data_IF_144027468232
#
_entry.id   IF_144027468232
#
_cell.length_a   1.000
_cell.length_b   1.000
_cell.length_c   1.000
_cell.angle_alpha   90.00
_cell.angle_beta   90.00
_cell.angle_gamma   90.00
#
_symmetry.space_group_name_H-M   'P 1'
#
loop_
_entity.id
_entity.type
_entity.pdbx_description
1 polymer ?
#
# COMPACT_ATOMS: atom_id res chain seq x y z
N UNK A 1 77.41 25.36 51.86
CA UNK A 1 78.60 26.10 51.14
C UNK A 1 79.33 24.77 50.40
N UNK A 2 79.44 25.21 49.28
CA UNK A 2 80.21 25.20 48.66
C UNK A 2 80.19 25.54 46.97
N UNK A 3 81.11 26.21 46.50
CA UNK A 3 81.64 26.94 44.97
C UNK A 3 82.82 26.19 44.32
N UNK A 4 81.89 25.60 43.23
CA UNK A 4 82.62 25.51 41.91
C UNK A 4 84.22 24.51 42.00
N UNK A 5 84.48 23.96 40.50
CA UNK A 5 84.67 24.52 39.27
C UNK A 5 84.79 22.76 38.07
N UNK A 6 84.17 23.28 36.96
CA UNK A 6 84.88 22.67 35.75
C UNK A 6 84.88 21.31 35.45
N UNK A 7 84.51 20.54 34.26
CA UNK A 7 84.71 20.50 32.89
C UNK A 7 83.65 19.65 32.17
N UNK A 8 83.23 19.62 30.62
CA UNK A 8 83.09 18.93 29.99
C UNK A 8 81.70 19.38 29.47
N UNK A 9 81.09 20.51 28.90
CA UNK A 9 80.41 20.87 28.40
C UNK A 9 80.63 20.63 26.41
N UNK A 10 79.90 19.37 26.18
CA UNK A 10 80.18 19.59 24.48
C UNK A 10 79.44 17.79 24.17
N UNK A 11 78.73 17.16 25.23
CA UNK A 11 77.94 15.41 24.95
C UNK A 11 76.88 15.80 25.59
N UNK A 12 76.03 16.69 26.17
CA UNK A 12 74.58 16.93 27.04
C UNK A 12 74.07 17.92 26.26
N UNK A 13 74.45 18.27 24.60
CA UNK A 13 73.18 19.14 23.89
C UNK A 13 72.51 17.93 22.32
N UNK A 14 73.50 16.66 22.38
CA UNK A 14 73.04 16.07 21.60
C UNK A 14 71.83 14.87 21.98
N UNK A 15 71.91 14.75 23.47
CA UNK A 15 71.40 13.30 24.02
C UNK A 15 69.88 14.04 24.34
N UNK A 16 69.86 15.53 24.29
CA UNK A 16 68.72 16.06 24.57
C UNK A 16 68.23 16.52 23.27
N UNK A 17 68.58 16.73 22.21
CA UNK A 17 67.52 16.90 20.84
C UNK A 17 66.88 15.51 20.52
N UNK A 18 67.92 14.78 20.52
CA UNK A 18 67.41 13.13 20.06
C UNK A 18 66.57 12.62 20.62
N UNK A 19 66.11 12.83 22.24
CA UNK A 19 64.99 12.46 22.93
C UNK A 19 63.87 13.18 22.48
N UNK A 20 64.11 14.76 22.66
CA UNK A 20 63.04 15.43 21.95
C UNK A 20 62.37 15.37 20.46
N UNK A 21 63.01 15.16 19.39
CA UNK A 21 63.08 14.57 18.08
C UNK A 21 62.14 12.94 17.60
N UNK A 22 62.44 12.03 18.83
CA UNK A 22 61.81 10.59 18.97
C UNK A 22 60.30 11.06 19.79
N UNK A 23 60.06 11.92 20.92
CA UNK A 23 58.83 12.63 21.68
C UNK A 23 58.30 13.61 20.51
N UNK A 24 58.72 14.13 19.89
CA UNK A 24 57.84 15.16 18.90
C UNK A 24 57.97 14.24 17.72
N UNK A 25 58.29 12.77 16.97
CA UNK A 25 57.83 12.36 16.15
C UNK A 25 57.00 11.11 16.74
N UNK A 26 56.87 10.66 17.95
CA UNK A 26 55.55 9.55 18.05
C UNK A 26 54.51 10.32 18.68
N UNK A 27 54.73 12.10 18.90
CA UNK A 27 53.31 12.33 18.64
C UNK A 27 52.46 12.61 17.80
N UNK A 28 53.32 12.77 16.52
CA UNK A 28 52.54 13.11 15.50
C UNK A 28 52.28 11.64 14.70
N UNK A 29 52.90 11.04 14.90
CA UNK A 29 52.11 9.50 14.56
C UNK A 29 51.06 8.98 15.38
N UNK A 30 50.88 9.40 16.18
CA UNK A 30 49.46 9.02 17.22
C UNK A 30 48.70 10.41 16.58
N UNK A 31 49.05 11.22 16.46
CA UNK A 31 47.92 12.52 16.03
C UNK A 31 47.34 11.93 14.52
N UNK A 32 48.38 11.54 14.32
CA UNK A 32 48.25 11.07 12.74
C UNK A 32 47.29 10.06 12.47
N UNK A 33 47.15 9.12 13.14
CA UNK A 33 46.38 7.68 13.37
C UNK A 33 44.98 8.32 14.08
N UNK A 34 45.49 8.58 14.89
CA UNK A 34 43.95 9.41 15.58
C UNK A 34 42.89 10.48 14.11
N UNK A 35 43.59 10.83 13.54
CA UNK A 35 42.94 11.61 12.45
C UNK A 35 42.30 10.77 11.25
N UNK A 36 42.93 9.40 11.10
CA UNK A 36 43.06 8.75 10.08
C UNK A 36 41.47 7.48 10.65
N UNK A 37 41.81 7.02 12.14
CA UNK A 37 40.27 6.67 12.43
C UNK A 37 39.18 7.51 12.53
N UNK A 38 39.25 8.81 12.69
CA UNK A 38 37.93 9.38 12.71
C UNK A 38 37.60 9.26 11.14
N UNK A 39 38.96 10.30 9.84
CA UNK A 39 38.27 9.78 8.51
C UNK A 39 37.13 8.58 8.50
N UNK A 40 37.98 7.17 9.07
CA UNK A 40 37.67 5.89 8.44
C UNK A 40 36.53 5.82 9.30
N UNK A 41 36.06 6.05 10.21
CA UNK A 41 35.01 6.15 11.23
C UNK A 41 33.75 6.83 10.26
N UNK A 42 34.04 7.98 9.92
CA UNK A 42 32.88 8.89 9.19
C UNK A 42 32.84 8.12 7.51
N UNK A 43 34.22 7.76 6.95
CA UNK A 43 33.45 6.99 5.85
C UNK A 43 32.92 5.62 5.87
N UNK A 44 33.03 5.16 7.51
CA UNK A 44 32.17 3.86 7.96
C UNK A 44 30.40 4.49 7.96
N UNK A 45 30.75 5.57 8.27
CA UNK A 45 28.82 5.94 9.04
C UNK A 45 28.63 6.63 7.54
N UNK A 46 28.88 7.21 6.69
CA UNK A 46 28.20 7.79 5.40
C UNK A 46 28.12 6.44 4.51
N UNK A 47 28.94 5.41 4.52
CA UNK A 47 28.64 4.03 3.61
C UNK A 47 27.34 3.67 4.46
N UNK A 48 27.28 3.22 5.70
CA UNK A 48 26.34 2.62 6.68
C UNK A 48 24.82 3.90 6.23
N UNK A 49 24.83 5.27 6.21
CA UNK A 49 23.77 6.31 5.72
C UNK A 49 23.65 5.48 4.04
N UNK A 50 24.57 5.68 3.31
CA UNK A 50 24.21 4.80 1.83
C UNK A 50 23.39 3.60 1.88
N UNK A 51 24.15 2.71 2.57
CA UNK A 51 23.93 1.39 2.71
C UNK A 51 22.32 1.12 3.54
N UNK A 52 22.00 2.10 4.42
CA UNK A 52 20.77 2.43 5.18
C UNK A 52 19.90 3.18 4.07
N UNK A 53 20.30 3.78 3.25
CA UNK A 53 19.55 4.38 2.31
C UNK A 53 18.90 3.57 1.12
N UNK A 54 19.94 2.68 0.60
CA UNK A 54 19.78 1.79 -0.34
C UNK A 54 18.88 0.02 0.31
N UNK A 55 18.45 0.46 1.47
CA UNK A 55 17.11 -0.23 1.86
C UNK A 55 16.06 0.36 0.98
N UNK A 56 15.88 -0.56 -0.40
CA UNK A 56 15.14 -0.14 -1.24
C UNK A 56 13.54 0.47 -0.79
N UNK A 57 13.20 1.92 -1.35
CA UNK A 57 11.91 2.22 -0.66
C UNK A 57 11.14 1.02 -0.51
N UNK A 58 10.16 0.78 0.28
CA UNK A 58 9.41 0.77 0.50
C UNK A 58 7.68 1.26 0.38
N UNK A 59 6.77 1.01 -0.21
CA UNK A 59 5.74 1.09 -0.38
C UNK A 59 4.64 0.74 0.51
N UNK A 60 3.47 1.11 0.93
CA UNK A 60 2.68 1.18 1.39
C UNK A 60 1.64 0.78 0.80
N UNK A 61 0.78 -0.10 0.32
CA UNK A 61 -0.64 -0.27 -0.09
C UNK A 61 -1.66 -0.92 0.44
N UNK A 62 -2.49 -0.30 0.19
CA UNK A 62 -4.01 -0.35 0.51
C UNK A 62 -4.48 -1.19 -0.89
N UNK A 63 -4.72 -2.09 -0.89
CA UNK A 63 -5.94 -2.48 -2.03
C UNK A 63 -6.94 -3.28 -2.00
N UNK A 64 -7.84 -2.15 -1.54
CA UNK A 64 -9.53 -2.22 -1.53
C UNK A 64 -10.69 -2.63 -2.25
N UNK A 65 -11.27 -3.14 -2.09
CA UNK A 65 -12.48 -3.32 -3.21
C UNK A 65 -12.90 -2.67 -4.11
N UNK A 66 -13.13 -1.69 -3.53
CA UNK A 66 -13.73 -0.72 -4.91
C UNK A 66 -12.58 0.71 -4.97
N UNK A 67 -11.51 0.38 -4.34
CA UNK A 67 -10.66 2.44 -4.40
C UNK A 67 -9.62 1.27 -3.60
N UNK A 68 -8.41 1.58 -4.01
CA UNK A 68 -6.63 1.44 -3.70
C UNK A 68 -6.45 2.86 -3.34
N UNK A 69 -5.33 2.82 -2.66
CA UNK A 69 -4.39 3.45 -1.86
C UNK A 69 -3.01 3.29 -1.62
N UNK A 70 -2.47 4.42 -2.20
CA UNK A 70 -0.34 3.93 -2.26
C UNK A 70 -0.03 4.97 -0.87
N UNK A 71 1.07 4.90 0.28
CA UNK A 71 1.16 5.96 0.35
C UNK A 71 3.26 5.08 0.67
N UNK A 72 3.92 6.42 1.29
CA UNK A 72 5.15 6.21 1.46
C UNK A 72 5.42 6.63 2.78
N UNK A 73 6.61 6.43 3.49
CA UNK A 73 6.89 6.80 4.55
C UNK A 73 7.91 7.55 4.65
N UNK A 74 8.46 9.03 4.46
CA UNK A 74 9.56 9.94 4.36
C UNK A 74 9.82 10.89 5.03
N UNK A 75 10.65 11.09 5.47
CA UNK A 75 11.09 12.39 6.52
C UNK A 75 10.37 12.43 7.17
N UNK A 76 10.36 11.05 8.21
CA UNK A 76 9.64 11.16 9.35
C UNK A 76 8.07 11.14 9.61
N UNK A 77 7.56 11.32 8.29
CA UNK A 77 6.01 11.32 7.97
C UNK A 77 5.74 10.61 6.93
N UNK A 78 3.93 10.17 7.42
CA UNK A 78 3.43 9.04 5.88
C UNK A 78 3.16 10.42 5.10
N UNK A 79 3.15 9.98 4.09
CA UNK A 79 2.23 10.77 2.81
C UNK A 79 1.61 10.03 1.90
N UNK A 80 0.49 10.28 1.55
CA UNK A 80 -0.29 9.74 0.71
C UNK A 80 -0.78 10.23 -0.36
N UNK A 81 0.22 9.44 -1.87
CA UNK A 81 0.23 9.60 -3.06
C UNK A 81 -0.98 10.43 -3.88
N UNK A 82 -0.67 11.39 -4.29
CA UNK A 82 -1.76 11.55 -5.26
C UNK A 82 -1.54 10.73 -7.49
N UNK A 83 -2.62 10.34 -7.71
CA UNK A 83 -3.05 9.44 -9.01
C UNK A 83 -2.62 10.79 -10.13
N UNK A 84 -2.58 10.13 -11.47
CA UNK A 84 -2.41 11.05 -12.32
C UNK A 84 -3.95 11.99 -13.27
N UNK A 85 -4.41 12.07 -11.87
CA UNK A 85 -5.52 13.27 -11.58
C UNK A 85 -5.50 13.79 -10.40
N UNK A 86 -4.71 13.52 -9.54
CA UNK A 86 -4.57 14.24 -8.73
C UNK A 86 -5.61 13.84 -7.35
N UNK A 87 -5.95 12.27 -7.60
CA UNK A 87 -6.59 11.84 -6.68
C UNK A 87 -5.45 11.09 -5.75
N UNK A 88 -5.78 11.16 -4.47
CA UNK A 88 -5.47 9.85 -2.98
C UNK A 88 -6.00 8.44 -3.45
N UNK A 89 -6.98 8.41 -3.90
CA UNK A 89 -7.58 7.62 -3.58
C UNK A 89 -7.74 6.65 -5.44
N UNK A 90 -7.21 5.60 -5.88
CA UNK A 90 -7.28 5.17 -7.13
C UNK A 90 -8.72 4.13 -7.19
N UNK A 91 -9.63 3.98 -8.08
CA UNK A 91 -10.93 2.72 -8.54
C UNK A 91 -9.79 1.83 -8.20
N UNK A 92 -10.55 0.71 -8.20
CA UNK A 92 -10.01 -0.49 -8.39
C UNK A 92 -10.58 -1.29 -9.23
N UNK A 93 -10.07 -0.73 -10.33
CA UNK A 93 -10.71 -0.53 -11.89
C UNK A 93 -10.26 -1.14 -12.98
N UNK A 94 -10.14 -2.25 -13.58
CA UNK A 94 -9.39 -2.71 -14.97
C UNK A 94 -10.62 -2.31 -15.99
N UNK A 95 -10.00 -2.03 -17.27
CA UNK A 95 -11.00 -1.95 -18.49
C UNK A 95 -10.05 -2.68 -19.84
N UNK A 96 -10.44 -3.40 -20.74
CA UNK A 96 -9.47 -3.63 -21.84
C UNK A 96 -10.70 -2.70 -23.31
N UNK A 97 -9.74 -2.21 -23.47
CA UNK A 97 -10.38 -1.60 -25.13
C UNK A 97 -10.69 -2.40 -25.95
N UNK A 98 -11.37 -2.13 -27.18
CA UNK A 98 -11.02 -3.28 -28.18
C UNK A 98 -10.30 -3.61 -29.25
N UNK A 99 -9.31 -2.07 -29.04
CA UNK A 99 -8.06 -1.99 -29.90
C UNK A 99 -6.93 -3.02 -28.89
N UNK A 100 -7.12 -3.26 -27.53
CA UNK A 100 -6.44 -4.09 -27.03
C UNK A 100 -5.75 -3.21 -25.83
N UNK A 101 -5.65 -1.67 -25.78
CA UNK A 101 -5.21 -1.47 -24.66
C UNK A 101 -5.97 -1.50 -23.40
N UNK A 102 -5.03 -1.47 -22.22
CA UNK A 102 -5.33 -2.04 -20.59
C UNK A 102 -5.43 -0.50 -20.09
N UNK A 103 -6.83 -0.02 -19.92
CA UNK A 103 -6.87 0.76 -18.67
C UNK A 103 -6.93 0.42 -17.62
N UNK A 104 -6.64 1.15 -16.41
CA UNK A 104 -6.48 1.20 -15.30
C UNK A 104 -6.99 2.20 -14.35
N UNK A 105 -7.70 2.28 -12.99
CA UNK A 105 -8.12 3.55 -12.31
C UNK A 105 -9.34 4.09 -12.67
N UNK A 106 -9.00 5.49 -12.75
CA UNK A 106 -10.09 6.32 -12.96
C UNK A 106 -10.27 6.26 -14.41
N UNK A 107 -9.30 5.79 -15.33
CA UNK A 107 -9.66 6.01 -17.06
C UNK A 107 -10.58 4.81 -17.01
N UNK A 108 -10.37 3.46 -16.22
CA UNK A 108 -11.01 2.07 -16.28
C UNK A 108 -12.42 2.21 -15.96
N UNK A 109 -12.72 3.04 -14.60
CA UNK A 109 -14.33 3.24 -14.36
C UNK A 109 -14.86 4.52 -15.00
N UNK A 110 -14.50 4.74 -16.00
CA UNK A 110 -15.16 6.27 -16.52
C UNK A 110 -15.48 5.42 -17.74
N UNK A 111 -15.15 4.29 -18.02
CA UNK A 111 -15.59 3.29 -19.62
C UNK A 111 -16.72 2.24 -19.09
N UNK A 112 -16.98 1.96 -17.40
CA UNK A 112 -17.98 1.15 -17.18
C UNK A 112 -18.99 1.15 -17.85
N UNK A 113 -19.54 2.48 -18.07
CA UNK A 113 -21.06 2.49 -18.83
C UNK A 113 -21.57 2.23 -20.73
N UNK A 114 -19.82 2.72 -20.85
CA UNK A 114 -19.81 2.45 -22.32
C UNK A 114 -19.19 0.78 -22.96
N UNK A 115 -18.47 0.39 -21.85
CA UNK A 115 -17.66 -0.47 -22.17
C UNK A 115 -18.21 -1.77 -20.94
N UNK A 116 -19.62 -2.00 -20.43
CA UNK A 116 -19.31 -2.91 -18.87
C UNK A 116 -18.96 -4.61 -18.77
N UNK A 117 -18.95 -4.95 -20.04
CA UNK A 117 -18.51 -6.15 -20.18
C UNK A 117 -17.13 -6.76 -20.10
N UNK A 118 -16.30 -5.90 -20.33
CA UNK A 118 -14.68 -5.64 -20.31
C UNK A 118 -14.31 -4.85 -19.48
N UNK A 119 -14.89 -4.45 -18.20
CA UNK A 119 -14.68 -3.35 -17.00
C UNK A 119 -14.94 -4.18 -16.06
N UNK A 120 -13.72 -4.65 -15.34
CA UNK A 120 -13.54 -5.43 -14.17
C UNK A 120 -13.49 -4.51 -12.61
N UNK A 121 -14.25 -4.86 -11.95
CA UNK A 121 -14.33 -4.19 -10.56
C UNK A 121 -14.84 -5.26 -9.19
N UNK A 122 -14.49 -5.01 -8.54
CA UNK A 122 -14.41 -5.99 -7.23
C UNK A 122 -13.58 -6.83 -7.06
N UNK A 123 -13.01 -7.49 -7.76
CA UNK A 123 -12.21 -8.02 -8.26
C UNK A 123 -11.75 -9.67 -7.05
N UNK A 124 -11.33 -8.36 -5.83
CA UNK A 124 -10.88 -8.84 -4.39
C UNK A 124 -11.73 -9.86 -3.87
N UNK A 125 -13.39 -9.75 -4.44
CA UNK A 125 -14.25 -11.10 -3.88
C UNK A 125 -14.02 -12.10 -3.92
N UNK A 126 -13.21 -11.99 -5.59
CA UNK A 126 -12.73 -13.76 -5.89
C UNK A 126 -11.48 -14.01 -5.37
N UNK A 127 -10.95 -12.98 -5.36
CA UNK A 127 -9.44 -13.89 -4.73
C UNK A 127 -9.60 -14.74 -3.75
N UNK A 128 -7.84 -15.98 -4.62
CA UNK A 128 -8.12 -17.03 -3.29
C UNK A 128 -9.65 -18.05 -3.01
N UNK A 129 -10.53 -17.98 -4.14
CA UNK A 129 -11.97 -18.44 -3.53
C UNK A 129 -12.07 -19.75 -4.88
N UNK A 130 -13.08 -20.52 -4.34
CA UNK A 130 -13.15 -21.06 -5.47
C UNK A 130 -14.57 -20.95 -6.36
N UNK A 131 -15.01 -21.70 -7.47
CA UNK A 131 -15.86 -20.78 -8.45
C UNK A 131 -16.89 -21.07 -7.68
N UNK A 132 -17.36 -22.66 -7.26
CA UNK A 132 -18.38 -22.61 -6.66
C UNK A 132 -19.22 -22.45 -5.54
N UNK A 133 -18.01 -21.84 -4.70
CA UNK A 133 -18.40 -21.14 -3.16
C UNK A 133 -19.54 -19.96 -3.55
N UNK A 134 -20.53 -20.55 -2.93
CA UNK A 134 -22.16 -19.92 -2.94
C UNK A 134 -21.39 -18.32 -2.69
N UNK A 135 -20.75 -17.82 -1.91
CA UNK A 135 -20.57 -16.21 -2.12
C UNK A 135 -20.12 -16.18 -3.38
N UNK A 136 -18.98 -16.60 -4.02
CA UNK A 136 -18.34 -16.02 -5.64
C UNK A 136 -19.52 -16.23 -6.52
N UNK A 137 -21.33 -17.36 -6.22
CA UNK A 137 -21.52 -17.39 -7.00
C UNK A 137 -22.72 -16.86 -6.76
N UNK A 138 -22.66 -16.03 -5.73
CA UNK A 138 -23.92 -14.54 -5.72
C UNK A 138 -23.55 -13.79 -6.44
N UNK A 139 -21.85 -13.02 -5.87
CA UNK A 139 -21.57 -11.93 -6.73
C UNK A 139 -21.45 -11.91 -8.39
N UNK A 140 -20.97 -13.05 -8.70
CA UNK A 140 -21.27 -13.16 -10.23
C UNK A 140 -22.34 -12.83 -11.50
N UNK A 141 -23.51 -12.71 -10.21
CA UNK A 141 -24.83 -12.39 -10.68
C UNK A 141 -25.03 -11.22 -10.45
N UNK A 142 -23.83 -10.09 -9.94
CA UNK A 142 -24.26 -8.63 -9.96
C UNK A 142 -23.21 -8.23 -10.90
N UNK A 143 -22.26 -8.96 -11.29
CA UNK A 143 -21.32 -8.35 -12.57
C UNK A 143 -21.85 -8.61 -14.03
N UNK A 144 -21.04 -7.14 -14.54
CA UNK A 144 -21.91 -7.18 -16.49
C UNK A 144 -20.67 -8.00 -16.72
N UNK A 145 -19.88 -8.19 -16.06
CA UNK A 145 -18.69 -8.95 -16.80
C UNK A 145 -18.78 -10.22 -16.52
N UNK A 146 -18.32 -11.39 -17.54
CA UNK A 146 -18.23 -12.68 -17.54
C UNK A 146 -17.09 -13.59 -16.58
N UNK A 147 -17.45 -14.17 -15.77
CA UNK A 147 -16.51 -14.96 -14.72
C UNK A 147 -17.05 -16.53 -15.05
N UNK A 148 -16.38 -17.68 -15.69
CA UNK A 148 -15.92 -19.20 -15.43
C UNK A 148 -15.51 -19.79 -14.69
N UNK A 149 -15.67 -20.60 -14.63
CA UNK A 149 -14.81 -21.90 -14.05
C UNK A 149 -13.61 -22.14 -15.07
N UNK A 150 -12.47 -22.32 -14.38
CA UNK A 150 -11.35 -23.01 -14.81
C UNK A 150 -10.55 -23.78 -13.58
N UNK A 151 -10.16 -25.01 -13.75
CA UNK A 151 -9.54 -25.84 -12.64
C UNK A 151 -10.06 -25.25 -11.19
N UNK A 152 -11.75 -25.44 -11.34
CA UNK A 152 -12.63 -25.35 -10.13
C UNK A 152 -12.81 -23.74 -9.52
N UNK A 153 -11.62 -22.81 -10.40
CA UNK A 153 -11.17 -21.33 -9.86
C UNK A 153 -11.91 -20.42 -10.83
N UNK A 154 -12.38 -19.38 -9.69
CA UNK A 154 -13.23 -18.24 -10.94
C UNK A 154 -11.83 -17.34 -11.79
N UNK A 155 -12.14 -17.53 -12.89
CA UNK A 155 -11.55 -16.61 -14.17
C UNK A 155 -12.42 -15.80 -14.97
N UNK A 156 -12.07 -14.47 -15.13
CA UNK A 156 -12.77 -13.59 -15.47
C UNK A 156 -12.57 -13.72 -16.83
N UNK A 157 -13.34 -13.64 -17.81
CA UNK A 157 -13.44 -13.62 -19.65
C UNK A 157 -13.57 -12.22 -19.86
N UNK A 158 -12.34 -11.70 -20.54
CA UNK A 158 -12.90 -10.62 -21.46
C UNK A 158 -12.90 -10.76 -23.19
N UNK A 159 -13.22 -9.85 -23.73
CA UNK A 159 -13.17 -9.80 -25.60
C UNK A 159 -12.37 -8.58 -25.67
N UNK A 160 -11.10 -8.43 -26.41
CA UNK A 160 -10.19 -7.79 -27.17
C UNK A 160 -10.18 -7.93 -28.31
N UNK A 161 -11.08 -7.00 -29.25
CA UNK A 161 -11.24 -7.22 -30.46
C UNK A 161 -11.63 -8.69 -30.55
N UNK A 162 -11.35 -9.36 -31.80
CA UNK A 162 -11.65 -10.49 -31.95
C UNK A 162 -10.89 -11.65 -30.83
N UNK A 163 -10.29 -11.18 -29.74
CA UNK A 163 -9.47 -12.74 -29.37
C UNK A 163 -10.56 -12.74 -28.01
N UNK A 164 -10.79 -13.29 -27.61
CA UNK A 164 -11.08 -13.52 -26.14
C UNK A 164 -9.89 -13.91 -24.94
N UNK A 165 -9.66 -13.42 -24.41
CA UNK A 165 -8.50 -14.09 -23.24
C UNK A 165 -9.02 -13.73 -21.61
N UNK A 166 -8.36 -14.64 -20.77
CA UNK A 166 -8.64 -14.93 -19.66
C UNK A 166 -8.00 -14.44 -18.85
N UNK A 167 -8.56 -14.02 -17.35
CA UNK A 167 -7.63 -13.56 -16.49
C UNK A 167 -8.09 -14.33 -14.90
N UNK A 168 -6.90 -14.51 -13.95
CA UNK A 168 -7.38 -14.52 -12.51
C UNK A 168 -7.48 -13.35 -12.20
N UNK A 169 -8.27 -13.10 -10.93
CA UNK A 169 -8.42 -12.61 -10.01
C UNK A 169 -7.22 -12.12 -9.79
N UNK A 170 -6.05 -12.64 -9.45
CA UNK A 170 -4.62 -12.34 -8.72
C UNK A 170 -4.20 -11.65 -9.82
N UNK A 171 -4.23 -12.24 -11.34
CA UNK A 171 -3.76 -11.24 -12.09
C UNK A 171 -4.57 -9.81 -12.40
N UNK A 172 -5.60 -9.67 -12.49
CA UNK A 172 -6.94 -8.32 -12.19
C UNK A 172 -6.15 -7.36 -11.30
N UNK A 173 -5.82 -8.35 -10.36
CA UNK A 173 -5.60 -7.34 -9.10
C UNK A 173 -4.43 -6.89 -9.24
N UNK A 174 -3.02 -7.91 -9.89
CA UNK A 174 -1.63 -7.18 -9.75
C UNK A 174 -1.83 -6.23 -10.65
N UNK A 175 -2.54 -5.76 -11.78
CA UNK A 175 -2.69 -4.74 -12.85
C UNK A 175 -3.04 -3.48 -11.90
N UNK A 176 -3.83 -3.48 -11.04
CA UNK A 176 -4.07 -2.30 -9.96
C UNK A 176 -3.20 -2.01 -9.21
N UNK A 177 -2.23 -3.17 -8.34
CA UNK A 177 -1.14 -2.78 -7.78
C UNK A 177 -0.03 -2.19 -8.82
N UNK A 178 0.07 -2.72 -9.99
CA UNK A 178 1.04 -1.91 -10.74
C UNK A 178 0.64 -0.87 -11.06
N UNK A 179 0.04 -0.12 -10.93
CA UNK A 179 -0.66 1.10 -11.23
C UNK A 179 -0.55 1.51 -9.73
N UNK A 180 -0.73 1.04 -8.69
CA UNK A 180 -0.43 1.75 -7.38
C UNK A 180 1.11 1.96 -7.79
N UNK A 181 2.07 0.68 -7.91
CA UNK A 181 3.71 1.00 -7.87
C UNK A 181 3.81 2.01 -9.12
N UNK A 182 3.27 2.49 -10.22
CA UNK A 182 3.64 3.37 -11.25
C UNK A 182 3.24 4.82 -10.46
N UNK A 183 2.32 4.85 -9.46
CA UNK A 183 2.14 6.24 -8.81
C UNK A 183 3.16 6.83 -8.05
N UNK A 184 3.64 5.79 -7.26
CA UNK A 184 4.66 5.76 -6.69
C UNK A 184 5.99 5.93 -6.58
N UNK A 185 6.59 5.48 -7.79
CA UNK A 185 7.58 5.21 -9.30
C UNK A 185 7.93 6.77 -9.58
N UNK A 186 6.40 7.60 -10.20
CA UNK A 186 6.54 8.74 -10.15
C UNK A 186 6.66 9.83 -9.32
N UNK A 187 6.07 9.47 -8.17
CA UNK A 187 6.63 10.31 -6.83
C UNK A 187 7.73 10.55 -6.62
N UNK A 188 8.42 8.98 -6.54
CA UNK A 188 9.56 8.71 -6.11
C UNK A 188 10.66 9.35 -7.49
N UNK A 189 10.45 8.92 -8.82
CA UNK A 189 11.69 9.13 -9.50
C UNK A 189 12.38 7.93 -9.81
N UNK A 190 11.70 6.67 -9.00
CA UNK A 190 12.56 5.89 -9.08
C UNK A 190 11.96 4.40 -9.10
N UNK A 191 12.69 3.62 -9.32
CA UNK A 191 11.92 2.04 -9.27
C UNK A 191 11.62 1.25 -7.77
N UNK A 192 10.49 0.75 -7.92
CA UNK A 192 9.68 0.80 -6.63
C UNK A 192 9.89 -0.65 -6.36
N UNK A 193 10.30 -1.82 -5.84
CA UNK A 193 10.38 -3.04 -5.52
C UNK A 193 9.54 -3.71 -4.46
N UNK A 194 9.42 -3.03 -3.25
CA UNK A 194 8.66 -3.39 -2.11
C UNK A 194 7.72 -3.21 -2.08
N UNK A 195 6.64 -3.58 -0.84
CA UNK A 195 5.42 -3.20 -0.63
C UNK A 195 5.17 -4.03 0.63
N UNK A 196 4.62 -3.14 1.62
CA UNK A 196 3.28 -3.66 2.49
C UNK A 196 2.13 -3.67 1.85
N UNK A 197 1.50 -4.94 2.11
CA UNK A 197 -0.11 -4.86 1.51
C UNK A 197 -1.05 -4.98 2.38
N UNK A 198 -2.32 -4.19 1.99
CA UNK A 198 -3.44 -4.56 3.34
C UNK A 198 -4.10 -5.52 2.85
N UNK A 199 -4.77 -6.48 3.48
CA UNK A 199 -5.77 -7.76 3.66
C UNK A 199 -6.83 -7.34 4.78
N UNK A 200 -8.06 -7.93 4.77
CA UNK A 200 -8.61 -7.74 5.60
C UNK A 200 -8.74 -9.00 6.49
N UNK A 201 -9.08 -8.52 7.70
CA UNK A 201 -8.23 -9.38 9.45
C UNK A 201 -8.93 -10.93 8.54
N UNK A 202 -10.53 -11.01 8.48
CA UNK A 202 -10.82 -12.69 8.19
C UNK A 202 -10.50 -13.19 7.31
N UNK A 203 -9.32 -12.53 6.66
CA UNK A 203 -9.01 -13.41 4.84
C UNK A 203 -7.95 -14.41 5.45
N UNK A 204 -8.51 -15.79 4.96
CA UNK A 204 -8.10 -17.40 5.05
C UNK A 204 -6.23 -17.21 4.19
N UNK A 205 -5.60 -18.45 4.31
CA UNK A 205 -4.33 -18.22 4.06
C UNK A 205 -4.68 -18.48 2.73
N UNK A 206 -5.30 -19.06 1.92
CA UNK A 206 -5.37 -18.86 0.75
C UNK A 206 -5.55 -17.70 -0.32
N UNK A 207 -6.50 -16.68 0.39
CA UNK A 207 -6.61 -15.11 0.39
C UNK A 207 -5.54 -14.47 0.36
N UNK A 208 -4.86 -14.80 1.55
CA UNK A 208 -3.53 -13.96 1.37
C UNK A 208 -2.08 -14.25 0.40
N UNK A 209 -2.23 -15.63 0.22
CA UNK A 209 -1.32 -16.11 -0.57
C UNK A 209 -1.55 -15.22 -2.24
N UNK A 210 -3.03 -15.15 -2.28
CA UNK A 210 -3.16 -14.66 -3.65
C UNK A 210 -3.33 -13.65 -4.04
N UNK A 211 -3.29 -12.46 -2.73
CA UNK A 211 -2.88 -11.17 -2.71
C UNK A 211 -1.52 -10.90 -3.13
N UNK A 212 -0.65 -12.26 -2.26
CA UNK A 212 1.37 -12.13 -2.50
C UNK A 212 1.21 -12.53 -4.04
N UNK A 213 0.23 -13.29 -4.64
CA UNK A 213 0.52 -13.55 -5.53
C UNK A 213 0.48 -12.89 -7.01
N UNK A 214 -0.47 -11.67 -6.64
CA UNK A 214 -0.99 -10.52 -7.24
C UNK A 214 0.37 -9.44 -7.08
N UNK A 215 0.77 -9.50 -5.68
CA UNK A 215 2.36 -8.43 -5.92
C UNK A 215 3.36 -9.11 -6.72
N UNK A 216 3.92 -10.36 -6.64
CA UNK A 216 4.68 -10.72 -7.41
C UNK A 216 4.36 -10.73 -8.84
N UNK A 217 2.77 -11.38 -9.53
CA UNK A 217 2.96 -10.72 -10.65
C UNK A 217 2.71 -8.99 -11.45
N UNK A 218 2.33 -8.40 -9.99
CA UNK A 218 2.77 -6.98 -10.43
C UNK A 218 4.39 -6.34 -10.27
N UNK A 219 5.25 -7.19 -9.90
CA UNK A 219 6.54 -7.04 -9.95
C UNK A 219 7.11 -6.43 -8.63
N UNK A 220 5.92 -6.69 -7.76
CA UNK A 220 6.46 -6.02 -6.20
C UNK A 220 6.66 -7.10 -5.33
N UNK A 221 7.53 -7.50 -4.33
CA UNK A 221 8.00 -8.01 -3.88
C UNK A 221 7.55 -7.28 -2.29
N UNK A 222 6.19 -8.18 -1.64
CA UNK A 222 5.57 -7.92 -0.53
C UNK A 222 6.23 -8.46 0.37
N UNK A 223 6.62 -7.33 1.49
CA UNK A 223 7.52 -7.27 2.29
C UNK A 223 6.80 -7.90 3.26
N UNK A 224 5.85 -7.55 3.65
CA UNK A 224 4.61 -8.30 4.34
C UNK A 224 3.14 -7.69 4.05
N UNK A 225 2.23 -9.00 4.04
CA UNK A 225 0.83 -8.72 4.05
C UNK A 225 0.62 -8.21 5.53
N UNK A 226 -0.40 -7.25 5.42
CA UNK A 226 -0.93 -7.07 6.94
C UNK A 226 -2.57 -6.53 7.44
N UNK A 227 -2.75 -7.02 8.48
CA UNK A 227 -4.59 -7.03 8.57
C UNK A 227 -4.88 -5.18 8.09
N UNK A 228 -5.33 -5.10 7.28
CA UNK A 228 -6.30 -3.69 7.66
C UNK A 228 -6.82 -3.14 8.74
N UNK A 229 -7.03 -3.95 9.86
CA UNK A 229 -7.39 -3.03 10.82
C UNK A 229 -6.27 -2.99 12.10
N UNK A 230 -5.00 -3.85 11.96
CA UNK A 230 -3.56 -3.67 12.73
C UNK A 230 -3.12 -2.00 11.91
N UNK A 231 -3.29 -2.00 10.39
CA UNK A 231 -2.93 -0.82 9.89
C UNK A 231 -3.29 0.53 9.84
N UNK A 232 -4.84 0.51 9.98
CA UNK A 232 -5.72 1.70 10.92
C UNK A 232 -5.11 1.67 12.44
N UNK A 233 -4.62 0.49 12.79
CA UNK A 233 -4.34 1.17 14.88
C UNK A 233 -3.09 1.48 14.21
N UNK A 234 -1.98 1.23 13.89
CA UNK A 234 -0.42 1.82 13.39
C UNK A 234 -1.21 3.27 12.88
N UNK A 235 -1.78 3.79 12.14
CA UNK A 235 -1.56 4.95 11.54
C UNK A 235 -2.85 5.66 12.60
N UNK A 236 -3.64 5.84 13.58
CA UNK A 236 -3.63 6.15 14.71
C UNK A 236 -2.44 6.50 15.73
N UNK A 237 -1.67 5.96 15.74
CA UNK A 237 -0.23 6.28 16.25
C UNK A 237 -0.14 5.63 17.63
N UNK A 238 -1.32 4.46 17.83
CA UNK A 238 -0.76 3.76 18.69
C UNK A 238 0.54 2.52 19.25
N UNK A 239 1.14 2.31 18.53
CA UNK A 239 2.12 1.79 18.25
C UNK A 239 3.49 3.22 18.57
N UNK A 240 3.06 4.60 18.99
CA UNK A 240 4.27 5.44 19.63
C UNK A 240 3.44 6.02 20.65
N UNK A 241 2.20 5.53 21.19
CA UNK A 241 2.07 5.78 22.47
C UNK A 241 2.90 5.29 23.82
N UNK A 242 2.91 6.43 24.38
CA UNK A 242 4.13 6.02 25.78
C UNK A 242 4.22 4.49 26.60
N UNK A 243 5.61 4.01 26.64
CA UNK A 243 5.76 3.08 27.40
C UNK A 243 5.69 2.83 28.10
N UNK A 244 4.91 3.60 29.01
CA UNK A 244 4.13 3.55 30.02
C UNK A 244 2.65 3.40 30.53
N UNK A 245 1.96 3.30 29.23
CA UNK A 245 0.69 2.86 29.01
C UNK A 245 0.36 1.34 29.40
N UNK A 246 -0.29 0.78 30.31
CA UNK A 246 -1.18 -0.14 30.23
C UNK A 246 -1.94 -0.40 28.96
N UNK A 247 -1.62 -2.21 28.65
CA UNK A 247 -2.51 -2.52 27.30
C UNK A 247 -3.71 -1.66 27.12
N UNK A 248 -3.81 -1.35 25.69
CA UNK A 248 -4.96 -0.66 25.28
C UNK A 248 -6.01 -1.45 24.25
N UNK A 249 -7.17 -1.56 24.76
CA UNK A 249 -8.29 -2.40 23.77
C UNK A 249 -9.21 -1.19 22.70
N UNK A 250 -8.57 -1.13 21.34
CA UNK A 250 -9.32 -0.45 20.26
C UNK A 250 -10.40 -1.11 19.65
N UNK A 251 -11.48 -0.39 19.49
CA UNK A 251 -12.33 -0.99 18.07
C UNK A 251 -11.61 -0.17 16.88
N UNK A 252 -11.48 -1.11 15.86
CA UNK A 252 -11.24 -0.59 14.50
C UNK A 252 -12.85 -1.01 13.79
N UNK A 253 -13.45 -0.15 13.40
CA UNK A 253 -15.19 0.21 12.80
C UNK A 253 -14.29 1.04 10.99
N UNK A 254 -14.26 -0.26 9.82
CA UNK A 254 -14.06 -0.12 8.95
C UNK A 254 -15.21 -0.33 7.88
N UNK A 255 -16.11 0.39 7.45
CA UNK A 255 -16.90 0.16 6.42
C UNK A 255 -16.82 0.87 5.44
N UNK A 256 -16.09 0.11 4.29
CA UNK A 256 -15.58 -0.02 2.83
C UNK A 256 -17.13 0.44 1.96
N UNK A 257 -16.29 0.61 0.90
CA UNK A 257 -17.14 0.63 -0.36
C UNK A 257 -18.28 -1.24 -0.66
N UNK A 258 -17.50 -2.00 -0.33
CA UNK A 258 -17.90 -3.37 -0.35
C UNK A 258 -18.13 -4.45 0.56
N UNK A 259 -17.64 -3.84 1.54
CA UNK A 259 -16.80 -5.22 2.85
C UNK A 259 -16.78 -3.79 4.30
N UNK A 260 -17.61 -4.55 5.29
CA UNK A 260 -17.74 -4.28 6.82
C UNK A 260 -17.14 -4.91 7.51
N UNK A 261 -16.17 -4.44 8.37
CA UNK A 261 -15.35 -5.14 9.44
C UNK A 261 -15.25 -4.72 10.72
N UNK A 262 -15.75 -5.04 11.51
CA UNK A 262 -15.08 -4.88 13.13
C UNK A 262 -14.25 -5.43 13.47
N UNK A 263 -12.88 -4.72 14.22
CA UNK A 263 -11.59 -5.60 15.06
C UNK A 263 -11.55 -5.36 16.34
N UNK A 264 -11.69 -5.79 17.22
CA UNK A 264 -11.17 -5.56 18.44
C UNK A 264 -9.61 -5.81 18.36
N UNK A 265 -8.53 -5.19 18.68
CA UNK A 265 -7.80 -4.56 19.16
C UNK A 265 -6.32 -4.50 20.53
N UNK A 266 -5.89 -5.69 20.99
CA UNK A 266 -5.31 -4.99 21.63
C UNK A 266 -3.46 -4.56 21.72
N UNK A 267 -3.69 -3.69 22.41
CA UNK A 267 -2.43 -3.05 22.00
C UNK A 267 -1.41 -2.76 23.11
N UNK A 268 -0.14 -3.22 23.36
CA UNK A 268 0.71 -2.99 24.39
C UNK A 268 2.12 -3.33 23.62
N UNK A 269 3.17 -2.33 24.25
CA UNK A 269 4.80 -2.77 24.21
C UNK A 269 5.06 -2.99 22.59
N UNK A 270 4.27 -2.13 21.43
CA UNK A 270 4.54 -1.91 20.30
C UNK A 270 3.80 -3.06 19.32
N UNK A 271 3.24 -4.08 19.87
CA UNK A 271 2.69 -5.22 19.70
C UNK A 271 1.19 -5.03 19.58
N UNK A 272 0.39 -5.38 18.37
CA UNK A 272 -1.05 -5.34 18.12
C UNK A 272 -1.14 -6.98 17.83
N UNK A 273 -2.31 -6.93 18.80
CA UNK A 273 -2.88 -8.62 18.95
C UNK A 273 -4.92 -8.17 18.09
N UNK A 274 -5.09 -8.87 17.24
CA UNK A 274 -6.30 -9.24 17.01
C UNK A 274 -7.35 -10.13 17.95
N UNK A 275 -7.90 -9.39 18.66
CA UNK A 275 -8.81 -10.27 19.84
C UNK A 275 -9.92 -10.91 19.18
N UNK A 276 -10.35 -10.31 18.60
CA UNK A 276 -11.80 -10.67 18.05
C UNK A 276 -11.84 -9.98 16.21
N UNK A 277 -12.50 -10.50 15.29
CA UNK A 277 -12.96 -9.71 14.37
C UNK A 277 -14.38 -10.16 14.10
N UNK A 278 -15.33 -9.33 12.99
CA UNK A 278 -16.49 -10.14 13.09
C UNK A 278 -16.88 -9.10 11.35
N UNK A 279 -17.86 -9.41 10.74
CA UNK A 279 -18.23 -8.40 9.74
C UNK A 279 -19.26 -8.58 8.82
N UNK A 280 -19.02 -7.98 7.76
CA UNK A 280 -20.06 -8.62 6.52
C UNK A 280 -19.54 -8.74 5.01
N UNK A 281 -18.53 -9.27 4.69
CA UNK A 281 -17.89 -9.28 3.31
C UNK A 281 -18.82 -8.60 2.11
N UNK A 282 -19.94 -8.72 2.27
CA UNK A 282 -21.07 -7.96 0.96
C UNK A 282 -21.76 -6.92 1.80
N UNK A 283 -21.41 -6.20 2.65
CA UNK A 283 -22.24 -4.92 3.08
C UNK A 283 -21.38 -3.71 3.03
N UNK A 284 -21.50 -2.59 2.34
CA UNK A 284 -20.77 -1.34 2.41
C UNK A 284 -21.30 -0.01 1.67
N UNK A 285 -20.58 0.88 1.03
CA UNK A 285 -21.22 2.00 0.51
C UNK A 285 -21.76 2.13 -1.13
N UNK A 286 -21.60 0.55 -1.56
CA UNK A 286 -22.24 0.20 -2.82
C UNK A 286 -23.93 -0.19 -2.55
N UNK A 287 -24.20 -1.05 -1.47
CA UNK A 287 -25.30 -1.03 -1.02
C UNK A 287 -26.35 0.21 -0.42
N UNK A 288 -25.12 1.36 -0.30
CA UNK A 288 -26.33 2.43 0.09
C UNK A 288 -26.58 3.11 -1.53
N UNK A 289 -25.90 2.94 -2.16
CA UNK A 289 -26.29 3.33 -3.50
C UNK A 289 -26.81 2.87 -4.36
N UNK A 290 -26.96 1.37 -3.93
CA UNK A 290 -28.12 0.65 -4.60
C UNK A 290 -29.79 1.04 -3.97
N UNK A 291 -29.57 1.05 -2.69
CA UNK A 291 -31.24 1.79 -1.97
C UNK A 291 -31.84 3.14 -2.40
N UNK A 292 -30.36 4.07 -2.81
CA UNK A 292 -31.05 5.29 -3.20
C UNK A 292 -31.37 5.10 -4.80
N UNK A 293 -30.55 4.11 -5.50
CA UNK A 293 -30.95 3.99 -7.03
C UNK A 293 -32.30 3.11 -6.81
N UNK A 294 -32.51 2.50 -6.44
CA UNK A 294 -33.83 1.70 -6.29
C UNK A 294 -34.79 3.24 -5.83
N UNK A 295 -35.01 3.62 -5.33
CA UNK A 295 -35.31 4.83 -4.74
C UNK A 295 -35.75 5.63 -5.60
N UNK A 296 -34.72 6.23 -6.70
CA UNK A 296 -34.73 6.97 -7.63
C UNK A 296 -35.24 5.85 -9.20
N UNK A 297 -35.42 5.04 -9.14
CA UNK A 297 -36.02 4.52 -10.13
C UNK A 297 -37.66 4.11 -10.40
N UNK A 298 -37.53 4.14 -9.16
CA UNK A 298 -39.10 3.92 -8.57
C UNK A 298 -39.76 5.18 -8.93
N UNK A 299 -39.41 6.06 -8.32
CA UNK A 299 -39.63 7.73 -8.55
C UNK A 299 -40.01 8.49 -9.98
N UNK A 300 -38.77 7.44 -10.66
CA UNK A 300 -38.83 8.12 -12.08
C UNK A 300 -39.60 7.38 -13.23
N UNK A 301 -40.11 5.86 -12.55
CA UNK A 301 -41.85 5.37 -12.93
C UNK A 301 -42.71 5.84 -12.90
N UNK A 302 -43.01 6.60 -11.59
CA UNK A 302 -44.28 6.73 -11.13
C UNK A 302 -44.05 8.32 -12.11
N UNK A 303 -43.42 9.30 -12.10
CA UNK A 303 -43.35 10.47 -12.49
C UNK A 303 -43.47 10.50 -13.97
N UNK A 304 -42.86 9.44 -14.73
CA UNK A 304 -42.96 8.91 -16.14
C UNK A 304 -43.66 7.93 -16.96
N UNK A 305 -43.83 7.22 -16.30
CA UNK A 305 -44.62 5.96 -16.59
C UNK A 305 -43.82 5.27 -17.20
N UNK A 306 -42.35 5.55 -17.21
CA UNK A 306 -41.58 4.76 -18.16
C UNK A 306 -40.30 3.71 -16.80
N UNK A 307 -39.89 2.54 -17.59
CA UNK A 307 -39.10 1.60 -16.79
C UNK A 307 -38.10 1.80 -17.36
N UNK A 308 -36.64 1.57 -16.18
CA UNK A 308 -35.38 2.09 -16.88
C UNK A 308 -34.21 0.68 -16.25
N UNK A 309 -34.30 -0.13 -17.45
CA UNK A 309 -34.00 -1.65 -17.65
C UNK A 309 -32.55 -1.29 -18.43
N UNK A 310 -32.65 -0.16 -19.13
CA UNK A 310 -31.21 -0.15 -20.23
C UNK A 310 -30.34 -0.41 -18.85
N UNK A 311 -28.93 -0.88 -19.18
CA UNK A 311 -28.19 -1.10 -18.62
C UNK A 311 -27.38 -0.24 -18.82
N UNK A 312 -27.07 0.83 -19.86
CA UNK A 312 -26.63 1.83 -19.51
C UNK A 312 -27.26 3.15 -19.06
N UNK A 313 -28.40 3.12 -19.17
CA UNK A 313 -29.32 4.17 -17.98
C UNK A 313 -28.96 3.90 -16.85
N UNK A 314 -28.98 2.75 -15.91
CA UNK A 314 -28.78 2.08 -14.98
C UNK A 314 -27.24 2.05 -14.24
N UNK A 315 -26.07 2.25 -15.04
CA UNK A 315 -24.82 2.94 -14.96
C UNK A 315 -24.50 3.92 -14.70
N UNK A 316 -25.33 5.01 -15.44
CA UNK A 316 -25.10 6.10 -15.37
C UNK A 316 -25.89 6.83 -14.01
N UNK A 317 -27.09 6.33 -13.64
CA UNK A 317 -27.91 6.52 -12.48
C UNK A 317 -27.22 6.21 -11.28
N UNK A 318 -26.16 4.87 -11.56
CA UNK A 318 -25.24 4.68 -10.04
C UNK A 318 -24.17 5.81 -10.45
N UNK A 319 -23.50 6.04 -11.26
CA UNK A 319 -22.25 7.12 -11.23
C UNK A 319 -22.77 8.46 -10.80
N UNK A 320 -24.33 8.74 -10.73
CA UNK A 320 -24.68 10.21 -10.25
C UNK A 320 -24.79 9.91 -8.56
N UNK A 321 -25.53 8.83 -8.78
CA UNK A 321 -25.97 8.56 -7.20
C UNK A 321 -24.70 8.64 -6.10
N UNK A 322 -23.66 8.08 -6.82
CA UNK A 322 -22.33 7.61 -5.93
C UNK A 322 -21.72 9.38 -5.37
N UNK A 323 -21.78 9.75 -6.37
CA UNK A 323 -21.50 10.94 -6.36
C UNK A 323 -22.15 12.06 -5.68
N UNK A 324 -23.81 11.72 -5.27
CA UNK A 324 -24.63 13.08 -4.36
C UNK A 324 -24.66 12.10 -3.20
N UNK A 325 -24.05 11.03 -3.02
CA UNK A 325 -23.92 10.36 -1.39
C UNK A 325 -22.22 11.02 -1.18
N UNK A 326 -21.45 11.13 -1.74
CA UNK A 326 -20.44 11.73 -1.05
C UNK A 326 -20.75 13.35 -1.06
N UNK A 327 -21.06 13.82 -1.51
CA UNK A 327 -21.41 15.51 -1.45
C UNK A 327 -22.41 15.65 0.32
N UNK A 328 -23.87 14.68 -0.16
CA UNK A 328 -24.73 14.90 0.98
C UNK A 328 -23.87 14.42 2.13
N UNK A 329 -22.32 13.98 2.58
CA UNK A 329 -21.65 13.63 3.55
C UNK A 329 -20.85 15.07 3.91
N UNK A 330 -20.73 16.45 3.27
CA UNK A 330 -20.32 17.15 3.78
C UNK A 330 -21.44 18.97 3.21
N UNK A 331 -21.99 18.19 2.65
CA UNK A 331 -23.10 19.34 2.64
C UNK A 331 -24.65 18.80 3.66
N UNK A 332 -24.17 19.66 5.17
CA UNK A 332 -25.94 19.84 5.84
C UNK A 332 -26.33 21.55 6.06
#
# INVERSE_FOLDING_TARGET
MNIIVINVITCLLLISMVNTFSFWSSKNEEKQEYQKKQEDQEKQEKQRRKEKADVDTVIGIDLGTTYSCVAVFKNGHVEVLENDQGNRITPSYVTFTSNGERLIGDAAKNLLTSNPQNTIFRIKRLMGREYYDPSVKQDIKDFPFSVIAKDDKPVVKVQIGSTEKLFTPEEISAMILGKMREIAETYLRKKVKYAVVTVPAYFNDAQRQATKDACTIAGLNAVRVINEPTAAGIAYGLGSLNKEISYQTILVFDLGGGTFDVSLLVVGSGVFEVVATNGNTHLGGEDFDLRVMEYLIKLFKQKTGKNVQDTRALQKLRREVEKAKRILSSEV
#
